data_IF_758260791825
#
_entry.id   IF_758260791825
#
_cell.length_a   1.000
_cell.length_b   1.000
_cell.length_c   1.000
_cell.angle_alpha   90.00
_cell.angle_beta   90.00
_cell.angle_gamma   90.00
#
_symmetry.space_group_name_H-M   'P 1'
#
loop_
_entity.id
_entity.type
_entity.pdbx_description
1 polymer ?
#
# COMPACT_ATOMS: atom_id res chain seq x y z
N UNK A 1 10.77 11.76 3.29
CA UNK A 1 9.46 11.89 3.09
C UNK A 1 9.00 11.99 1.80
N UNK A 2 7.56 11.81 1.53
CA UNK A 2 6.17 10.85 0.27
C UNK A 2 7.71 11.62 -0.94
N UNK A 3 7.70 13.04 -1.06
CA UNK A 3 8.69 13.42 -1.84
C UNK A 3 10.00 12.73 -2.53
N UNK A 4 10.50 11.74 -1.73
CA UNK A 4 11.41 10.82 -2.23
C UNK A 4 11.26 9.54 -2.91
N UNK A 5 9.54 9.24 -3.18
CA UNK A 5 8.86 8.32 -3.36
C UNK A 5 9.25 8.25 -5.00
N UNK A 6 9.28 7.65 -5.85
CA UNK A 6 9.09 7.85 -7.34
C UNK A 6 9.08 5.87 -8.44
N UNK A 7 8.90 6.70 -9.07
CA UNK A 7 8.44 5.21 -10.25
C UNK A 7 9.79 4.31 -10.05
N UNK A 8 11.05 4.63 -10.21
CA UNK A 8 11.78 3.70 -9.98
C UNK A 8 11.88 2.87 -8.48
N UNK A 9 11.89 3.31 -7.72
CA UNK A 9 11.96 3.42 -5.99
C UNK A 9 10.72 2.02 -6.14
N UNK A 10 9.45 2.05 -6.62
CA UNK A 10 8.24 1.56 -6.59
C UNK A 10 8.38 -0.08 -7.68
N UNK A 11 9.44 -0.12 -8.24
CA UNK A 11 9.49 -1.24 -9.12
C UNK A 11 10.24 -2.25 -8.07
N UNK A 12 10.93 -1.42 -6.94
CA UNK A 12 11.40 -2.83 -5.45
C UNK A 12 10.48 -3.46 -4.92
N UNK A 13 9.23 -2.89 -4.78
CA UNK A 13 8.03 -3.54 -3.66
C UNK A 13 6.77 -4.17 -4.66
N UNK A 14 6.31 -4.69 -3.41
CA UNK A 14 4.99 -5.53 -4.12
C UNK A 14 3.65 -4.55 -3.74
N UNK A 15 3.35 -3.95 -3.10
CA UNK A 15 2.46 -3.03 -3.13
C UNK A 15 2.70 -1.62 -1.97
N UNK A 16 2.23 -0.63 -2.50
CA UNK A 16 2.20 0.55 -1.82
C UNK A 16 1.05 0.74 -0.97
N UNK A 17 1.58 1.69 0.60
CA UNK A 17 0.38 1.21 1.66
C UNK A 17 0.37 2.71 2.08
N UNK A 18 -0.61 4.02 1.43
CA UNK A 18 -0.45 5.24 1.86
C UNK A 18 -0.98 4.92 2.89
N UNK A 19 -0.95 6.18 3.89
CA UNK A 19 -1.70 6.33 4.98
C UNK A 19 -2.54 7.23 4.74
N UNK A 20 -2.68 7.99 3.86
CA UNK A 20 -3.05 9.15 3.34
C UNK A 20 -3.27 9.41 1.78
N UNK A 21 -4.75 9.85 1.26
CA UNK A 21 -4.26 9.90 -0.20
C UNK A 21 -3.38 11.42 -0.36
N UNK A 22 -2.44 11.18 -1.23
CA UNK A 22 -1.30 11.77 -1.69
C UNK A 22 -1.43 12.11 -2.70
N UNK A 23 -1.11 12.93 -3.40
CA UNK A 23 -0.68 12.81 -5.13
C UNK A 23 0.75 12.87 -5.07
N UNK A 24 1.35 11.86 -5.43
CA UNK A 24 2.56 11.56 -5.92
C UNK A 24 3.08 11.77 -7.42
N UNK A 25 2.36 12.78 -8.34
CA UNK A 25 2.59 12.94 -9.09
C UNK A 25 2.89 12.03 -10.76
N UNK A 26 2.08 10.92 -10.37
CA UNK A 26 2.54 9.93 -11.15
C UNK A 26 1.37 8.97 -10.61
N UNK A 27 0.87 7.50 -11.22
CA UNK A 27 0.28 6.56 -10.69
C UNK A 27 1.13 5.49 -10.55
N UNK A 28 0.91 4.99 -9.51
CA UNK A 28 1.59 4.10 -8.90
C UNK A 28 1.62 2.39 -9.60
N UNK A 29 2.65 1.95 -10.08
CA UNK A 29 2.58 0.78 -10.95
C UNK A 29 2.56 -0.51 -10.19
N UNK A 30 2.21 -0.42 -8.82
CA UNK A 30 2.08 -1.34 -7.99
C UNK A 30 0.66 -1.72 -7.13
N UNK A 31 0.01 -2.45 -6.58
CA UNK A 31 -0.73 -1.90 -6.18
C UNK A 31 -0.77 -1.54 -4.91
N UNK A 32 -1.85 -0.80 -4.38
CA UNK A 32 -2.60 0.37 -3.76
C UNK A 32 -3.02 -0.03 -2.44
N UNK A 33 -3.31 -0.04 -1.46
CA UNK A 33 -3.61 -0.23 -0.34
C UNK A 33 -3.66 0.75 1.05
N UNK A 34 -5.07 1.44 1.08
CA UNK A 34 -5.32 2.15 2.36
C UNK A 34 -4.82 1.75 3.65
N UNK A 35 -4.22 2.31 4.36
CA UNK A 35 -3.00 1.76 5.85
C UNK A 35 -3.92 2.74 6.83
N UNK A 36 -4.41 3.82 6.68
CA UNK A 36 -4.70 4.67 7.55
C UNK A 36 -5.27 4.19 8.66
N UNK A 37 -6.80 2.97 8.42
CA UNK A 37 -7.00 2.21 9.51
C UNK A 37 -5.70 1.58 10.61
N UNK A 38 -4.72 1.24 10.33
CA UNK A 38 -3.42 0.50 10.92
C UNK A 38 -3.13 1.72 12.07
N UNK A 39 -2.95 3.15 11.51
CA UNK A 39 -2.56 3.86 12.57
C UNK A 39 -3.24 4.05 13.68
N UNK A 40 -4.37 3.75 13.83
CA UNK A 40 -5.56 3.73 14.86
C UNK A 40 -5.13 2.82 16.42
N UNK A 41 -4.34 1.92 15.74
CA UNK A 41 -3.94 1.01 16.57
C UNK A 41 -5.12 -0.23 17.04
N UNK A 42 -6.14 -0.05 16.55
CA UNK A 42 -7.09 -1.05 16.98
C UNK A 42 -7.28 -1.84 16.30
N UNK A 43 -7.04 -3.70 16.97
CA UNK A 43 -6.75 -4.74 16.04
C UNK A 43 -8.16 -4.84 15.00
N UNK A 44 -8.96 -4.96 15.49
CA UNK A 44 -10.38 -4.64 14.61
C UNK A 44 -10.42 -4.31 13.05
N UNK A 45 -9.71 -2.74 13.16
CA UNK A 45 -9.71 -2.39 12.07
C UNK A 45 -8.12 -2.25 10.98
N UNK A 46 -7.03 -3.38 11.52
CA UNK A 46 -6.14 -3.45 10.56
C UNK A 46 -6.39 -4.98 9.84
N UNK A 47 -7.19 -5.72 10.72
CA UNK A 47 -7.43 -7.23 9.99
C UNK A 47 -7.87 -6.94 8.76
N UNK A 48 -8.84 -5.64 8.11
CA UNK A 48 -9.06 -5.62 7.05
C UNK A 48 -8.24 -5.30 5.59
N UNK A 49 -6.93 -4.58 6.20
CA UNK A 49 -6.11 -4.07 5.82
C UNK A 49 -4.68 -5.43 5.31
N UNK A 50 -4.95 -6.06 6.28
CA UNK A 50 -4.06 -6.91 5.98
C UNK A 50 -4.52 -8.06 5.31
N UNK A 51 -6.00 -8.52 5.47
CA UNK A 51 -6.62 -9.52 4.26
C UNK A 51 -6.79 -8.87 2.74
N UNK A 52 -6.76 -7.10 2.54
CA UNK A 52 -6.67 -6.53 1.56
C UNK A 52 -5.18 -6.78 1.06
N UNK A 53 -4.01 -7.15 1.86
CA UNK A 53 -2.22 -7.18 1.53
C UNK A 53 -2.30 -8.61 0.69
N UNK A 54 -2.87 -9.50 1.47
CA UNK A 54 -2.83 -11.04 1.31
C UNK A 54 -3.38 -11.66 -0.25
N UNK A 55 -4.45 -10.71 -0.32
CA UNK A 55 -5.17 -10.54 -1.54
C UNK A 55 -4.56 -10.72 -3.31
N UNK A 56 -3.54 -9.57 -3.04
CA UNK A 56 -3.41 -9.31 -4.18
C UNK A 56 -1.84 -9.90 -4.49
N UNK A 57 -1.35 -10.27 -3.05
CA UNK A 57 -0.02 -10.90 -2.96
C UNK A 57 -0.02 -13.06 -3.40
N UNK A 58 -1.59 -13.18 -3.28
CA UNK A 58 -1.36 -14.10 -4.33
C UNK A 58 -1.47 -14.87 -5.40
N UNK A 59 -2.26 -13.30 -6.65
CA UNK A 59 -2.09 -13.29 -7.83
C UNK A 59 -0.39 -13.20 -8.35
N UNK A 60 -0.09 -12.72 -7.46
CA UNK A 60 1.94 -12.70 -8.08
C UNK A 60 2.08 -13.87 -8.11
N UNK A 61 1.84 -15.36 -7.22
CA UNK A 61 2.93 -15.98 -7.09
C UNK A 61 2.10 -17.12 -7.96
N UNK A 62 1.83 -17.37 -9.40
CA UNK A 62 1.21 -18.29 -10.25
C UNK A 62 2.26 -17.91 -11.47
#
# INVERSE_FOLDING_TARGET
MVKDVNEDLMKGYDIFTPIAATDLGFEPGIPVIEAGPILFRIPAMSAPVFDNIRLPAKQNMV
#
